data_IF_643613375621
#
_entry.id   IF_643613375621
#
_cell.length_a   1.000
_cell.length_b   1.000
_cell.length_c   1.000
_cell.angle_alpha   90.00
_cell.angle_beta   90.00
_cell.angle_gamma   90.00
#
_symmetry.space_group_name_H-M   'P 1'
#
loop_
_entity.id
_entity.type
_entity.pdbx_description
1 polymer ?
#
# COMPACT_ATOMS: atom_id res chain seq x y z
N UNK A 1 2.77 -4.32 4.07
CA UNK A 1 2.42 -5.36 2.90
C UNK A 1 1.08 -6.31 2.63
N UNK A 2 0.92 -5.95 1.21
CA UNK A 2 0.44 -6.72 0.82
C UNK A 2 -0.05 -8.23 1.45
N UNK A 3 -0.91 -8.79 1.87
CA UNK A 3 -0.45 -10.24 2.53
C UNK A 3 -1.00 -11.24 1.11
N UNK A 4 0.47 -11.74 0.52
CA UNK A 4 -0.15 -12.71 -0.41
C UNK A 4 -0.89 -13.87 -0.10
N UNK A 5 -1.44 -14.13 1.35
CA UNK A 5 -2.49 -15.10 1.42
C UNK A 5 -4.25 -13.97 1.68
N UNK A 6 -4.46 -13.09 1.38
CA UNK A 6 -5.37 -12.07 1.10
C UNK A 6 -5.70 -12.56 -0.27
N UNK A 7 -4.53 -12.29 -1.55
CA UNK A 7 -4.80 -12.82 -2.88
C UNK A 7 -5.28 -13.74 -3.18
N UNK A 8 -4.54 -15.04 -2.29
CA UNK A 8 -4.96 -16.03 -3.19
C UNK A 8 -6.85 -16.92 -3.00
N UNK A 9 -7.20 -15.63 -1.58
CA UNK A 9 -8.50 -15.86 -1.36
C UNK A 9 -9.87 -15.35 -2.65
N UNK A 10 -9.04 -14.62 -3.57
CA UNK A 10 -9.94 -13.73 -4.58
C UNK A 10 -10.13 -14.37 -5.37
N UNK A 11 -11.86 -14.47 -6.08
CA UNK A 11 -11.84 -15.33 -7.25
C UNK A 11 -11.00 -15.25 -8.46
N UNK A 12 -10.79 -16.35 -8.94
CA UNK A 12 -9.14 -16.78 -10.45
C UNK A 12 -10.27 -15.45 -11.08
N UNK A 13 -11.60 -15.26 -11.48
CA UNK A 13 -11.85 -13.91 -12.47
C UNK A 13 -11.18 -12.86 -11.94
N UNK A 14 -11.78 -12.20 -10.96
CA UNK A 14 -11.31 -11.32 -9.74
C UNK A 14 -9.58 -10.97 -10.23
N UNK A 15 -9.10 -12.17 -10.07
CA UNK A 15 -7.49 -12.16 -10.15
C UNK A 15 -6.95 -11.80 -11.47
N UNK A 16 -7.30 -12.86 -12.64
CA UNK A 16 -7.16 -12.50 -13.79
C UNK A 16 -7.37 -11.22 -14.33
N UNK A 17 -8.81 -10.63 -14.11
CA UNK A 17 -9.07 -9.28 -14.65
C UNK A 17 -8.08 -8.15 -13.82
N UNK A 18 -7.85 -7.87 -12.44
CA UNK A 18 -6.53 -7.68 -11.68
C UNK A 18 -5.19 -7.51 -12.38
N UNK A 19 -4.90 -8.80 -12.48
CA UNK A 19 -3.38 -8.55 -13.62
C UNK A 19 -3.52 -7.98 -14.96
N UNK A 20 -4.75 -7.99 -15.71
CA UNK A 20 -4.59 -7.16 -17.22
C UNK A 20 -4.43 -5.44 -16.81
N UNK A 21 -5.49 -5.25 -15.66
CA UNK A 21 -5.21 -4.25 -15.01
C UNK A 21 -4.18 -3.60 -14.76
N UNK A 22 -3.55 -4.26 -13.91
CA UNK A 22 -2.27 -3.77 -13.01
C UNK A 22 -0.99 -3.85 -13.77
N UNK A 23 -0.86 -4.71 -14.90
CA UNK A 23 0.22 -4.79 -16.86
C UNK A 23 0.23 -3.27 -17.45
N UNK A 24 -1.06 -3.45 -17.39
CA UNK A 24 -1.61 -2.08 -18.19
C UNK A 24 -1.48 -0.70 -17.80
N UNK A 25 -1.41 -0.78 -16.36
CA UNK A 25 -0.84 0.78 -15.77
C UNK A 25 0.38 1.04 -15.69
N UNK A 26 1.10 -0.41 -14.88
CA UNK A 26 2.56 -0.71 -14.71
C UNK A 26 3.05 -0.12 -16.81
N UNK A 27 3.01 -0.40 -17.55
CA UNK A 27 2.54 -0.30 -18.94
C UNK A 27 3.05 1.48 -19.46
N UNK A 28 1.84 1.90 -18.90
CA UNK A 28 1.71 3.37 -18.63
C UNK A 28 2.80 3.99 -17.70
N UNK A 29 2.97 4.06 -16.85
CA UNK A 29 4.33 4.71 -15.94
C UNK A 29 5.60 4.20 -16.63
N UNK A 30 5.93 3.47 -17.07
CA UNK A 30 6.99 3.37 -18.06
C UNK A 30 6.77 3.82 -19.49
N UNK A 31 5.85 4.41 -19.90
CA UNK A 31 5.97 5.39 -21.22
C UNK A 31 5.79 6.52 -20.41
N UNK A 32 5.14 7.20 -19.34
CA UNK A 32 5.31 8.28 -18.61
C UNK A 32 6.72 9.07 -18.91
N UNK A 33 7.76 8.70 -18.69
CA UNK A 33 8.97 9.12 -18.79
C UNK A 33 9.39 9.34 -20.23
N UNK A 34 8.45 9.18 -21.44
CA UNK A 34 8.88 8.94 -22.82
C UNK A 34 7.93 9.90 -23.06
N UNK A 35 6.78 10.23 -22.56
CA UNK A 35 6.07 10.87 -23.52
C UNK A 35 5.33 12.20 -22.28
N UNK A 36 5.60 11.90 -21.06
CA UNK A 36 5.20 13.06 -20.46
C UNK A 36 3.29 13.28 -20.45
N UNK A 37 2.88 12.35 -20.28
CA UNK A 37 1.34 12.42 -20.49
C UNK A 37 1.27 11.13 -19.40
N UNK A 38 0.37 11.08 -18.62
CA UNK A 38 -0.63 10.17 -17.72
C UNK A 38 -1.98 10.48 -18.68
N UNK A 39 -3.01 9.10 -19.31
CA UNK A 39 -4.08 8.97 -19.05
C UNK A 39 -4.65 8.67 -17.72
N UNK A 40 -5.91 9.34 -17.34
CA UNK A 40 -6.19 9.01 -16.24
C UNK A 40 -6.95 7.89 -16.49
N UNK A 41 -7.59 6.69 -15.46
CA UNK A 41 -7.44 5.47 -15.77
C UNK A 41 -8.66 5.10 -14.28
N UNK A 42 -9.98 4.43 -14.55
CA UNK A 42 -10.97 4.70 -13.27
C UNK A 42 -10.32 3.13 -13.27
N UNK A 43 -10.61 2.58 -11.99
CA UNK A 43 -10.62 0.77 -11.65
C UNK A 43 -12.32 0.57 -11.65
N UNK A 44 -12.19 -0.75 -12.20
CA UNK A 44 -13.55 -1.16 -12.04
C UNK A 44 -14.19 -1.49 -11.00
N UNK A 45 -15.45 -1.75 -10.70
CA UNK A 45 -16.16 -1.96 -9.43
C UNK A 45 -16.02 -3.46 -9.31
N UNK A 46 -15.96 -3.91 -10.72
CA UNK A 46 -16.17 -5.72 -10.38
C UNK A 46 -15.42 -6.58 -10.53
N UNK A 47 -13.74 -5.54 -10.22
CA UNK A 47 -12.59 -6.18 -9.85
C UNK A 47 -12.15 -5.26 -8.78
N UNK A 48 -12.53 -4.34 -8.53
CA UNK A 48 -11.85 -3.80 -7.00
C UNK A 48 -13.15 -3.16 -5.96
N UNK A 49 -12.99 -2.93 -4.43
CA UNK A 49 -13.79 -3.51 -3.93
C UNK A 49 -14.09 -1.56 -3.55
N UNK A 50 -13.11 -0.79 -3.82
CA UNK A 50 -13.50 0.65 -4.08
C UNK A 50 -12.92 1.39 -5.12
N UNK A 51 -13.62 1.61 -6.19
CA UNK A 51 -14.03 2.11 -7.21
C UNK A 51 -13.20 3.30 -6.98
N UNK A 52 -11.95 3.16 -7.58
CA UNK A 52 -10.90 4.85 -7.59
C UNK A 52 -10.18 5.15 -8.97
N UNK A 53 -10.33 6.45 -9.08
CA UNK A 53 -10.02 7.15 -10.22
C UNK A 53 -8.19 7.30 -10.10
N UNK A 54 -7.45 6.56 -10.52
CA UNK A 54 -6.01 6.79 -10.77
C UNK A 54 -5.91 8.18 -11.06
N UNK A 55 -5.26 9.20 -10.14
CA UNK A 55 -5.02 10.39 -10.59
C UNK A 55 -3.52 10.34 -11.61
N UNK A 56 -3.18 11.70 -11.19
CA UNK A 56 -1.83 11.91 -11.78
C UNK A 56 -0.57 11.28 -10.85
N UNK A 57 0.12 9.72 -11.10
CA UNK A 57 1.59 9.42 -10.40
C UNK A 57 2.10 10.22 -10.01
N UNK A 58 3.01 9.76 -8.78
CA UNK A 58 4.09 10.92 -8.72
C UNK A 58 5.30 10.20 -9.24
N UNK A 59 5.88 11.34 -10.40
CA UNK A 59 7.23 11.00 -11.25
C UNK A 59 8.38 10.73 -10.82
N UNK A 60 8.71 11.45 -9.13
CA UNK A 60 9.65 10.44 -8.88
C UNK A 60 10.00 9.72 -8.58
N UNK A 61 9.07 8.81 -7.64
CA UNK A 61 8.87 7.26 -7.25
C UNK A 61 8.48 6.67 -8.55
N UNK A 62 7.96 7.50 -9.86
CA UNK A 62 7.42 6.23 -11.07
C UNK A 62 9.09 5.98 -11.48
N UNK A 63 10.15 6.82 -11.27
CA UNK A 63 11.08 6.88 -11.84
C UNK A 63 11.86 6.33 -11.08
N UNK A 64 11.55 5.92 -9.37
CA UNK A 64 12.83 5.17 -8.86
C UNK A 64 12.09 3.91 -9.16
N UNK A 65 10.82 3.62 -9.03
CA UNK A 65 10.49 1.85 -9.47
C UNK A 65 10.68 1.13 -10.68
N UNK A 66 11.13 1.98 -11.60
CA UNK A 66 11.09 1.84 -13.11
C UNK A 66 11.54 0.53 -13.22
N UNK A 67 12.93 0.09 -12.96
CA UNK A 67 13.34 -1.58 -13.06
C UNK A 67 12.97 -1.84 -12.23
N UNK A 68 11.88 -2.11 -10.93
CA UNK A 68 11.26 -3.28 -10.76
C UNK A 68 9.75 -3.25 -11.35
N UNK A 69 8.90 -2.20 -11.95
CA UNK A 69 8.25 -2.35 -12.89
C UNK A 69 7.86 -3.40 -14.03
N UNK A 70 9.46 -3.15 -15.02
CA UNK A 70 9.74 -3.77 -15.79
C UNK A 70 10.13 -5.40 -15.67
N UNK A 71 10.54 -5.56 -14.02
CA UNK A 71 10.87 -7.11 -14.37
C UNK A 71 9.50 -7.92 -13.86
N UNK A 72 8.66 -7.02 -12.80
CA UNK A 72 7.39 -7.27 -12.45
C UNK A 72 5.96 -7.50 -14.06
N UNK A 73 6.27 -6.58 -14.97
CA UNK A 73 5.27 -6.63 -15.96
C UNK A 73 5.85 -7.84 -16.89
N UNK A 74 7.43 -8.29 -16.83
CA UNK A 74 7.62 -9.51 -17.84
C UNK A 74 7.26 -10.68 -17.08
N UNK A 75 7.41 -10.50 -15.80
CA UNK A 75 7.04 -12.18 -15.20
C UNK A 75 5.54 -11.98 -15.52
N UNK A 76 5.17 -11.19 -15.61
CA UNK A 76 3.16 -11.04 -15.66
C UNK A 76 2.39 -11.39 -17.18
N UNK A 77 3.73 -11.33 -17.59
CA UNK A 77 3.00 -11.18 -19.63
C UNK A 77 2.45 -12.18 -20.08
N UNK A 78 2.31 -12.78 -19.50
CA UNK A 78 2.07 -14.53 -20.04
C UNK A 78 0.46 -14.87 -19.19
N UNK A 79 0.44 -14.18 -18.50
CA UNK A 79 -0.79 -14.26 -17.01
C UNK A 79 -1.89 -13.12 -18.02
N UNK A 80 -1.25 -11.93 -18.38
CA UNK A 80 -2.28 -11.07 -18.89
C UNK A 80 -2.59 -11.67 -20.26
N UNK A 81 -1.86 -11.57 -21.21
CA UNK A 81 -1.91 -12.14 -22.39
C UNK A 81 -2.66 -13.33 -22.52
N UNK A 82 -3.06 -13.96 -21.34
CA UNK A 82 -3.79 -14.88 -21.44
C UNK A 82 -3.23 -16.43 -21.84
N UNK A 83 -2.07 -16.16 -21.97
CA UNK A 83 -1.50 -17.75 -22.44
C UNK A 83 -1.64 -18.46 -21.31
N UNK A 84 -0.74 -18.10 -19.95
CA UNK A 84 -1.15 -19.16 -18.95
C UNK A 84 -2.32 -18.98 -17.81
N UNK A 85 -2.57 -20.45 -17.66
CA UNK A 85 -3.89 -19.88 -16.65
C UNK A 85 -3.56 -19.30 -15.69
N UNK A 86 -4.31 -18.54 -14.96
CA UNK A 86 -4.55 -17.54 -13.76
C UNK A 86 -4.81 -18.78 -12.82
N UNK A 87 -3.72 -19.21 -11.51
CA UNK A 87 -4.22 -20.21 -10.40
C UNK A 87 -3.71 -19.15 -8.99
N UNK A 88 -4.86 -19.55 -8.20
CA UNK A 88 -4.91 -19.15 -6.66
C UNK A 88 -3.79 -19.53 -5.68
N UNK A 89 -3.12 -20.84 -6.44
CA UNK A 89 -2.71 -21.47 -5.61
C UNK A 89 -0.96 -21.51 -5.99
N UNK A 90 -0.47 -20.63 -7.08
CA UNK A 90 0.61 -20.05 -7.57
C UNK A 90 1.19 -19.20 -7.03
N UNK A 91 2.45 -19.27 -5.99
CA UNK A 91 2.45 -18.37 -5.05
C UNK A 91 3.37 -17.57 -5.77
N UNK A 92 4.52 -17.87 -6.75
CA UNK A 92 4.75 -16.77 -7.43
C UNK A 92 4.50 -16.05 -8.01
N UNK A 93 3.07 -16.18 -8.81
CA UNK A 93 2.29 -15.29 -9.88
C UNK A 93 1.43 -14.70 -8.64
N UNK A 94 1.05 -15.17 -7.68
CA UNK A 94 0.57 -14.38 -6.55
C UNK A 94 1.60 -13.22 -5.79
N UNK A 95 2.75 -13.17 -5.75
CA UNK A 95 3.83 -13.04 -4.93
C UNK A 95 3.79 -11.64 -5.41
N UNK A 96 3.78 -11.93 -7.16
CA UNK A 96 4.52 -11.31 -8.81
C UNK A 96 3.15 -9.78 -8.75
N UNK A 97 1.91 -10.50 -8.38
CA UNK A 97 0.74 -9.28 -8.64
C UNK A 97 0.75 -8.41 -7.43
N UNK A 98 1.00 -8.87 -6.07
CA UNK A 98 1.00 -8.19 -4.50
C UNK A 98 2.54 -7.04 -5.16
N UNK A 99 3.29 -7.46 -5.49
CA UNK A 99 4.38 -6.95 -5.60
C UNK A 99 4.19 -5.51 -6.34
N UNK A 100 3.67 -5.98 -7.32
CA UNK A 100 3.67 -4.83 -8.61
C UNK A 100 1.98 -4.47 -8.03
N UNK A 101 1.23 -5.12 -7.39
CA UNK A 101 0.38 -3.71 -7.32
C UNK A 101 0.54 -2.60 -6.06
N UNK A 102 1.67 -3.27 -4.85
CA UNK A 102 2.30 -2.21 -3.89
C UNK A 102 2.73 -0.89 -4.90
N UNK A 103 3.68 -1.62 -5.85
CA UNK A 103 4.07 -0.28 -6.39
C UNK A 103 3.25 0.94 -6.84
N UNK A 104 1.99 0.30 -7.86
CA UNK A 104 1.55 1.23 -8.03
C UNK A 104 0.46 1.89 -7.05
N UNK A 105 0.14 1.40 -5.79
CA UNK A 105 -0.48 1.85 -5.01
C UNK A 105 0.15 2.93 -3.93
N UNK A 106 1.76 2.77 -4.00
CA UNK A 106 2.58 3.69 -3.77
C UNK A 106 2.73 5.09 -4.57
N UNK A 107 2.85 4.62 -5.89
CA UNK A 107 3.12 5.61 -7.09
C UNK A 107 1.97 6.82 -7.16
N UNK A 108 0.89 6.00 -7.43
CA UNK A 108 -1.04 6.65 -7.21
C UNK A 108 -1.23 7.35 -5.71
N UNK A 109 -0.55 7.08 -4.85
CA UNK A 109 -1.44 7.28 -3.34
C UNK A 109 -2.67 6.55 -3.02
N UNK A 110 -3.15 5.98 -3.64
CA UNK A 110 -4.11 4.81 -3.75
C UNK A 110 -4.25 2.85 -3.28
N UNK A 111 -5.06 3.11 -2.36
CA UNK A 111 -5.19 1.49 -2.37
C UNK A 111 -6.35 0.63 -3.54
N UNK A 112 -5.59 -0.44 -4.04
CA UNK A 112 -5.94 -1.26 -5.17
C UNK A 112 -6.66 -2.06 -4.26
N UNK A 113 -7.36 -1.97 -3.24
CA UNK A 113 -8.21 -3.67 -3.20
C UNK A 113 -8.97 -3.96 -3.76
N UNK A 114 -9.02 -5.70 -4.45
CA UNK A 114 -9.74 -6.23 -4.70
C UNK A 114 -11.17 -6.37 -4.24
N UNK A 115 -12.00 -7.17 -5.17
CA UNK A 115 -12.90 -7.47 -4.70
C UNK A 115 -13.34 -9.03 -3.84
N UNK A 116 -13.70 -8.94 -2.87
CA UNK A 116 -13.83 -10.55 -1.89
C UNK A 116 -12.18 -10.40 -1.42
N UNK A 117 -11.48 -9.26 -1.36
CA UNK A 117 -10.11 -9.20 -0.43
C UNK A 117 -10.36 -9.11 0.81
N UNK A 118 -10.33 -9.51 1.75
CA UNK A 118 -10.08 -9.00 2.90
C UNK A 118 -8.61 -8.27 3.67
N UNK A 119 -8.65 -7.49 3.30
CA UNK A 119 -7.50 -6.64 3.76
C UNK A 119 -7.84 -5.54 5.11
N UNK A 120 -7.15 -6.02 5.75
CA UNK A 120 -7.23 -5.27 7.02
C UNK A 120 -6.62 -3.19 6.25
N UNK A 121 -6.49 -2.38 5.97
CA UNK A 121 -6.23 -1.47 5.25
C UNK A 121 -4.94 -1.05 6.11
N UNK A 122 -3.81 -1.08 5.34
CA UNK A 122 -2.44 -1.24 5.59
C UNK A 122 -2.12 0.10 5.37
N UNK A 123 -3.07 1.21 5.72
CA UNK A 123 -2.88 2.46 6.14
C UNK A 123 -3.08 2.96 7.20
N UNK A 124 -2.51 2.18 8.58
CA UNK A 124 -3.06 3.00 10.01
C UNK A 124 -2.37 4.24 10.12
N UNK A 125 -3.70 5.14 9.46
CA UNK A 125 -3.76 6.37 10.46
C UNK A 125 -4.07 6.51 11.53
N UNK A 126 -3.11 6.70 12.72
CA UNK A 126 -3.47 6.46 13.99
C UNK A 126 -3.03 7.96 14.91
N UNK A 127 -4.33 8.80 15.36
CA UNK A 127 -4.20 9.77 16.09
C UNK A 127 -4.57 9.61 17.48
N UNK A 128 -3.53 9.78 18.29
CA UNK A 128 -3.31 10.02 20.02
C UNK A 128 -3.23 11.13 20.45
N UNK A 129 -3.99 11.49 20.99
CA UNK A 129 -3.71 13.08 22.29
C UNK A 129 -4.02 12.72 23.69
N UNK A 130 -2.77 12.70 24.63
CA UNK A 130 -2.70 13.28 25.69
C UNK A 130 -2.77 14.73 26.27
N UNK A 131 -3.69 14.85 27.84
CA UNK A 131 -3.34 15.74 28.34
C UNK A 131 -2.63 15.27 29.63
N UNK A 132 -1.82 15.80 30.46
CA UNK A 132 -1.48 15.52 32.15
C UNK A 132 -1.10 16.64 32.71
N UNK A 133 -1.33 16.72 33.63
CA UNK A 133 -1.05 17.65 34.70
C UNK A 133 0.43 17.67 35.46
N UNK A 134 0.68 16.40 35.86
CA UNK A 134 1.76 16.11 36.42
C UNK A 134 1.99 14.26 35.75
N UNK A 135 3.64 14.22 35.54
CA UNK A 135 4.01 12.57 34.77
C UNK A 135 5.26 12.45 35.99
N UNK A 136 5.32 11.65 36.49
CA UNK A 136 5.89 11.48 37.60
C UNK A 136 6.34 9.63 36.61
N UNK A 137 6.33 9.46 35.95
CA UNK A 137 6.03 8.49 35.38
C UNK A 137 6.46 8.28 33.98
N UNK A 138 6.13 7.30 33.05
CA UNK A 138 5.76 7.18 31.56
C UNK A 138 4.72 7.32 31.51
N UNK A 139 4.22 7.96 30.04
CA UNK A 139 3.28 8.65 29.65
C UNK A 139 3.69 8.90 28.17
N UNK A 140 2.70 8.34 27.00
CA UNK A 140 2.84 8.47 25.62
C UNK A 140 1.64 8.82 24.90
N UNK A 141 1.10 9.46 24.69
CA UNK A 141 0.25 9.99 23.57
C UNK A 141 -0.43 8.67 22.67
N UNK A 142 0.47 7.95 21.98
CA UNK A 142 0.40 6.60 21.25
C UNK A 142 1.67 5.79 21.56
N UNK A 143 1.59 4.94 21.63
CA UNK A 143 2.55 3.77 21.83
C UNK A 143 2.17 2.27 20.93
N UNK A 144 3.35 2.34 20.13
CA UNK A 144 2.94 1.18 18.83
C UNK A 144 4.40 0.41 18.95
N UNK A 145 3.96 -1.06 19.02
CA UNK A 145 5.12 -1.62 19.14
C UNK A 145 5.59 -2.09 17.55
N UNK A 146 5.24 -2.04 17.05
CA UNK A 146 5.79 -2.12 15.33
C UNK A 146 4.48 -1.49 14.22
N UNK A 147 5.18 -0.41 13.66
CA UNK A 147 4.78 0.34 12.72
C UNK A 147 5.46 -0.34 11.38
N UNK A 148 5.08 -0.85 9.99
CA UNK A 148 4.88 -1.18 8.88
C UNK A 148 4.36 -0.53 7.78
N UNK A 149 3.48 0.81 7.51
CA UNK A 149 2.88 1.59 6.68
C UNK A 149 1.96 2.68 7.22
N UNK A 150 1.85 3.73 6.93
CA UNK A 150 0.31 4.30 7.53
C UNK A 150 1.28 5.61 8.15
N UNK A 151 0.45 6.98 9.18
CA UNK A 151 1.18 7.19 9.70
C UNK A 151 0.22 7.76 10.90
N UNK A 152 1.20 8.27 11.72
CA UNK A 152 1.25 8.05 13.34
C UNK A 152 1.50 9.56 13.75
N UNK A 153 0.38 10.38 14.37
CA UNK A 153 0.10 11.36 15.06
C UNK A 153 0.25 11.17 16.47
N UNK A 154 0.88 11.71 17.53
CA UNK A 154 0.91 11.55 18.75
C UNK A 154 0.88 13.49 19.40
N UNK A 155 0.24 13.80 19.97
CA UNK A 155 0.18 14.86 20.77
C UNK A 155 0.05 14.92 22.10
N UNK A 156 1.09 15.35 22.95
CA UNK A 156 1.29 14.91 24.03
C UNK A 156 1.35 16.91 25.05
N UNK A 157 0.38 16.51 26.14
CA UNK A 157 0.75 18.15 26.54
C UNK A 157 0.67 17.87 27.90
N UNK A 158 2.15 18.25 28.62
CA UNK A 158 2.16 18.36 29.75
C UNK A 158 2.45 19.30 30.53
N UNK A 159 1.39 19.87 31.87
CA UNK A 159 2.07 20.76 32.52
C UNK A 159 3.35 20.81 33.65
N UNK A 160 3.61 19.35 34.13
CA UNK A 160 4.85 19.18 34.80
C UNK A 160 5.15 18.14 34.28
N UNK A 161 6.63 18.09 34.44
CA UNK A 161 7.36 16.04 34.09
C UNK A 161 8.40 16.31 35.45
N UNK A 162 8.07 15.25 36.28
CA UNK A 162 8.73 15.34 37.75
C UNK A 162 10.51 14.74 37.39
N UNK A 163 11.23 14.87 38.06
CA UNK A 163 12.39 14.37 38.15
C UNK A 163 12.34 12.99 37.46
N UNK A 164 12.52 11.72 36.72
CA UNK A 164 12.35 10.79 36.47
C UNK A 164 11.44 10.48 35.45
N UNK A 165 10.30 11.54 35.17
CA UNK A 165 8.88 11.33 34.32
C UNK A 165 9.36 11.33 32.99
N UNK A 166 8.65 11.01 32.03
CA UNK A 166 8.71 10.98 30.21
C UNK A 166 7.80 10.57 29.38
N UNK A 167 7.51 11.84 28.86
CA UNK A 167 6.63 12.55 28.10
C UNK A 167 6.53 12.52 26.64
N UNK A 168 5.91 11.60 26.23
CA UNK A 168 6.55 11.34 24.74
C UNK A 168 4.88 11.35 23.36
N UNK A 169 5.17 12.09 22.88
CA UNK A 169 4.28 12.04 21.77
C UNK A 169 3.62 10.85 21.39
N UNK A 170 4.99 10.47 20.58
CA UNK A 170 5.08 8.84 19.78
C UNK A 170 6.04 7.92 20.62
N UNK A 171 5.78 7.11 20.84
CA UNK A 171 6.96 5.95 21.09
C UNK A 171 6.61 4.90 20.41
N UNK A 172 7.60 4.46 19.63
CA UNK A 172 7.53 3.51 18.32
C UNK A 172 8.87 2.48 19.10
N UNK A 173 8.68 1.03 19.08
CA UNK A 173 9.80 -0.08 18.97
C UNK A 173 10.24 0.17 17.83
N UNK A 174 9.54 -0.59 16.74
CA UNK A 174 10.58 -0.51 15.28
C UNK A 174 9.47 0.38 14.00
N UNK A 175 10.55 0.29 13.22
CA UNK A 175 10.20 1.05 11.60
C UNK A 175 10.82 0.67 10.97
N UNK A 176 9.31 -0.01 10.00
CA UNK A 176 10.80 -1.53 8.64
C UNK A 176 10.27 -0.60 7.22
#
# INVERSE_FOLDING_TARGET
MADPFTLGAVGGVVLSEAIKFLYGQAGELIKLRREKRVKKTTTDAQVFATPTELQEPDPELAAHFEPDLRELRHALADYADGVDPVETSDRALIDAVGALRNILEIVYHRDLTLRGESRQTANADVTGEARVREVAGYVAAVRAGRLVSGSVRGRLEAERVEAGGEAIGVDVDSVE
#
